data_IF_023252507908
#
_entry.id   IF_023252507908
#
_cell.length_a   1.000
_cell.length_b   1.000
_cell.length_c   1.000
_cell.angle_alpha   90.00
_cell.angle_beta   90.00
_cell.angle_gamma   90.00
#
_symmetry.space_group_name_H-M   'P 1'
#
loop_
_entity.id
_entity.type
_entity.pdbx_description
1 polymer ?
#
# COMPACT_ATOMS: atom_id res chain seq x y z
N UNK A 1 52.66 41.65 -21.31
CA UNK A 1 52.48 41.00 -20.53
C UNK A 1 51.40 39.78 -20.86
N UNK A 2 51.42 38.64 -21.62
CA UNK A 2 50.32 37.90 -21.86
C UNK A 2 49.66 36.76 -20.87
N UNK A 3 48.54 37.18 -19.91
CA UNK A 3 47.58 36.53 -19.12
C UNK A 3 46.75 35.13 -19.43
N UNK A 4 47.86 34.07 -19.53
CA UNK A 4 47.12 32.74 -20.43
C UNK A 4 45.67 32.21 -19.18
N UNK A 5 44.75 32.60 -18.96
CA UNK A 5 43.22 32.44 -18.69
C UNK A 5 42.97 30.53 -18.78
N UNK A 6 43.39 30.10 -17.33
CA UNK A 6 42.90 28.48 -17.55
C UNK A 6 41.30 28.32 -17.82
N UNK A 7 41.10 27.36 -19.42
CA UNK A 7 39.93 27.24 -19.49
C UNK A 7 38.96 25.85 -18.32
N UNK A 8 38.65 26.28 -17.52
CA UNK A 8 38.45 25.01 -16.30
C UNK A 8 37.31 24.26 -17.24
N UNK A 9 37.13 23.08 -17.46
CA UNK A 9 36.18 22.08 -17.50
C UNK A 9 35.48 21.45 -16.68
N UNK A 10 33.83 22.33 -16.84
CA UNK A 10 33.14 21.48 -16.02
C UNK A 10 32.64 20.37 -16.60
N UNK A 11 33.14 18.97 -16.17
CA UNK A 11 32.66 17.57 -15.91
C UNK A 11 30.60 17.97 -15.66
N UNK A 12 29.90 17.99 -16.44
CA UNK A 12 28.34 17.38 -16.17
C UNK A 12 28.51 16.11 -15.61
N UNK A 13 28.53 15.69 -14.56
CA UNK A 13 28.47 14.22 -14.18
C UNK A 13 26.75 14.34 -14.51
N UNK A 14 26.16 13.85 -15.41
CA UNK A 14 24.81 13.04 -15.48
C UNK A 14 24.07 11.99 -14.74
N UNK A 15 23.87 12.37 -13.62
CA UNK A 15 23.52 11.30 -12.98
C UNK A 15 22.32 10.92 -13.65
N UNK A 16 22.88 9.57 -14.35
CA UNK A 16 21.78 8.79 -15.31
C UNK A 16 20.82 8.05 -13.60
N UNK A 17 20.11 8.79 -12.65
CA UNK A 17 18.93 7.74 -11.62
C UNK A 17 18.19 6.51 -12.61
N UNK A 18 18.83 5.07 -12.73
CA UNK A 18 17.90 4.11 -12.97
C UNK A 18 16.43 4.34 -12.55
N UNK A 19 15.99 4.28 -13.43
CA UNK A 19 14.23 4.91 -13.37
C UNK A 19 13.78 2.95 -12.36
N UNK A 20 13.88 2.83 -11.01
CA UNK A 20 13.32 1.53 -10.59
C UNK A 20 12.02 1.52 -11.30
N UNK A 21 12.52 0.67 -12.37
CA UNK A 21 10.83 -0.01 -12.93
C UNK A 21 9.75 -0.21 -11.84
N UNK A 22 8.55 0.00 -11.54
CA UNK A 22 8.18 -0.69 -10.60
C UNK A 22 7.40 -2.34 -11.08
N UNK A 23 7.40 -3.44 -10.25
CA UNK A 23 6.44 -4.70 -10.52
C UNK A 23 5.44 -4.91 -10.21
N UNK A 24 4.57 -5.37 -10.87
CA UNK A 24 3.34 -6.18 -10.14
C UNK A 24 3.53 -7.89 -9.69
N UNK A 25 3.41 -7.96 -8.43
CA UNK A 25 3.10 -9.11 -7.54
C UNK A 25 1.41 -9.57 -7.61
N UNK A 26 1.38 -10.39 -8.37
CA UNK A 26 0.01 -11.04 -8.72
C UNK A 26 -0.31 -12.32 -7.53
N UNK A 27 -1.70 -12.60 -7.39
CA UNK A 27 -2.06 -14.02 -6.72
C UNK A 27 -1.57 -13.25 -4.67
N UNK A 28 -2.14 -12.09 -4.54
CA UNK A 28 -1.87 -12.03 -3.08
C UNK A 28 -2.79 -12.09 -2.59
N UNK A 29 -2.89 -13.18 -1.25
CA UNK A 29 -4.50 -13.18 -0.52
C UNK A 29 -3.85 -11.72 -0.02
N UNK A 30 -5.16 -11.47 0.43
CA UNK A 30 -5.21 -10.31 1.64
C UNK A 30 -6.82 -10.48 2.30
N UNK A 31 -6.14 -9.90 3.51
CA UNK A 31 -7.44 -10.14 5.08
C UNK A 31 -7.25 -8.39 5.56
N UNK A 32 -8.01 -8.37 6.56
CA UNK A 32 -8.00 -6.90 7.05
C UNK A 32 -7.71 -7.40 8.71
N UNK A 33 -7.62 -6.34 9.58
CA UNK A 33 -7.84 -6.48 10.63
C UNK A 33 -7.93 -5.04 11.10
N UNK A 34 -7.87 -5.24 13.10
CA UNK A 34 -8.20 -3.63 13.37
C UNK A 34 -7.35 -3.73 14.88
N UNK A 35 -8.02 -3.08 15.74
CA UNK A 35 -7.66 -3.00 16.87
C UNK A 35 -8.01 -4.05 18.07
N UNK A 36 -8.96 -4.40 17.71
CA UNK A 36 -10.18 -5.75 18.51
C UNK A 36 -9.51 -7.05 18.16
N UNK A 37 -8.82 -7.20 17.41
CA UNK A 37 -7.67 -8.21 16.71
C UNK A 37 -6.48 -8.43 16.59
N UNK A 38 -5.49 -7.40 16.34
CA UNK A 38 -4.51 -7.43 16.67
C UNK A 38 -3.91 -7.90 17.95
N UNK A 39 -2.68 -8.24 17.87
CA UNK A 39 -2.44 -8.86 18.90
C UNK A 39 -0.84 -8.15 19.55
N UNK A 40 -1.07 -7.47 20.66
CA UNK A 40 -1.78 -7.36 21.78
C UNK A 40 -2.92 -6.38 21.07
N UNK A 41 -4.40 -6.39 21.29
CA UNK A 41 -5.29 -5.70 20.92
C UNK A 41 -4.83 -4.38 21.14
N UNK A 42 -5.25 -3.38 19.68
CA UNK A 42 -4.75 -2.13 19.55
C UNK A 42 -3.99 -1.53 18.24
N UNK A 43 -3.39 -0.64 18.33
CA UNK A 43 -2.49 -0.11 17.09
C UNK A 43 -1.50 -0.35 17.14
N UNK A 44 -0.82 -0.99 18.18
CA UNK A 44 1.24 -1.51 18.05
C UNK A 44 1.39 -2.27 17.00
N UNK A 45 2.40 -1.80 16.35
CA UNK A 45 2.80 -2.59 14.94
C UNK A 45 4.72 -3.48 15.73
N UNK A 46 4.72 -4.28 15.08
CA UNK A 46 5.92 -4.94 14.99
C UNK A 46 7.30 -3.29 14.46
N UNK A 47 7.02 -2.88 13.69
CA UNK A 47 8.26 -1.80 12.99
C UNK A 47 8.05 -0.40 13.25
N UNK A 48 9.14 0.35 13.43
CA UNK A 48 8.73 1.18 13.45
C UNK A 48 9.69 2.38 12.19
N UNK A 49 8.21 2.66 11.29
CA UNK A 49 8.97 3.16 9.78
C UNK A 49 9.32 4.79 9.68
N UNK A 50 9.24 4.63 10.75
CA UNK A 50 9.30 6.38 11.24
C UNK A 50 7.87 7.32 10.85
N UNK A 51 7.41 8.33 11.69
CA UNK A 51 6.13 9.38 11.68
C UNK A 51 5.31 9.13 12.65
N UNK A 52 5.10 7.29 13.18
CA UNK A 52 4.20 6.95 13.76
C UNK A 52 4.51 5.93 15.20
N UNK A 53 5.72 5.87 15.44
CA UNK A 53 6.18 5.51 17.07
C UNK A 53 5.27 4.16 17.26
N UNK A 54 5.54 3.07 16.59
CA UNK A 54 5.49 1.84 16.21
C UNK A 54 3.64 1.56 16.33
N UNK A 55 2.84 2.73 16.01
CA UNK A 55 1.43 2.70 15.84
C UNK A 55 1.03 2.52 14.37
N UNK A 56 -0.11 1.60 14.08
CA UNK A 56 -0.47 2.00 12.86
C UNK A 56 -1.32 2.57 12.41
N UNK A 57 -1.97 2.91 11.14
CA UNK A 57 -2.58 4.06 11.14
C UNK A 57 -2.49 4.11 9.38
N UNK A 58 -2.31 5.86 9.07
CA UNK A 58 -2.53 6.47 7.52
C UNK A 58 -4.01 5.82 6.83
N UNK A 59 -3.74 7.27 5.61
CA UNK A 59 -4.72 7.61 5.16
C UNK A 59 -4.44 6.72 3.38
N UNK A 60 -3.91 5.99 3.62
CA UNK A 60 -3.21 5.03 1.87
C UNK A 60 -2.74 6.62 1.01
N UNK A 61 -2.85 7.18 0.96
CA UNK A 61 -1.55 8.08 0.61
C UNK A 61 0.12 7.64 0.60
N UNK A 62 0.67 8.15 -0.79
CA UNK A 62 2.21 7.68 -0.52
C UNK A 62 3.02 8.71 0.49
N UNK A 63 2.71 9.85 1.09
CA UNK A 63 3.65 10.25 2.16
C UNK A 63 2.28 10.17 3.53
N UNK A 64 1.27 8.80 3.63
CA UNK A 64 0.68 8.76 4.80
C UNK A 64 0.10 7.56 4.30
N UNK A 65 0.60 6.34 4.11
CA UNK A 65 0.21 5.08 3.74
C UNK A 65 -0.08 4.31 4.28
N UNK A 66 -0.84 3.63 4.19
CA UNK A 66 -2.32 2.60 5.47
C UNK A 66 -1.12 1.68 5.90
N UNK A 67 -1.20 1.35 6.74
CA UNK A 67 -0.50 -0.01 7.51
C UNK A 67 -0.98 -1.26 7.18
N UNK A 68 0.14 -2.05 6.54
CA UNK A 68 0.21 -3.41 6.34
C UNK A 68 0.51 -4.54 7.25
N UNK A 69 0.52 -5.91 7.44
CA UNK A 69 1.07 -6.72 8.05
C UNK A 69 1.63 -8.17 6.82
N UNK A 70 2.63 -8.55 7.35
CA UNK A 70 2.86 -9.69 6.37
C UNK A 70 3.55 -10.15 7.21
N UNK A 71 4.51 -11.57 6.49
CA UNK A 71 5.26 -12.59 6.75
C UNK A 71 6.83 -11.55 6.85
N UNK A 72 8.06 -11.56 7.89
CA UNK A 72 9.06 -11.50 7.55
C UNK A 72 10.13 -12.00 6.38
N UNK A 73 10.26 -11.03 5.16
CA UNK A 73 10.64 -11.00 3.99
C UNK A 73 10.22 -11.01 2.77
N UNK A 74 8.44 -11.19 3.09
CA UNK A 74 7.90 -11.45 2.08
C UNK A 74 7.84 -10.04 1.41
N UNK A 75 7.78 -8.70 2.43
CA UNK A 75 8.18 -7.34 1.87
C UNK A 75 9.05 -7.04 2.47
N UNK A 76 9.74 -5.99 1.80
CA UNK A 76 11.02 -5.41 3.39
C UNK A 76 10.29 -4.73 4.17
N UNK A 77 11.56 -4.43 5.48
CA UNK A 77 10.25 -3.46 6.74
C UNK A 77 10.48 -2.57 5.80
N UNK A 78 9.22 -1.41 6.07
CA UNK A 78 8.78 -0.21 6.08
C UNK A 78 8.59 0.14 4.30
N UNK A 79 8.09 -0.77 3.43
CA UNK A 79 8.28 -1.25 2.20
C UNK A 79 6.74 -0.09 1.87
N UNK A 80 6.62 1.12 0.64
CA UNK A 80 5.65 1.50 0.57
C UNK A 80 5.44 0.22 -1.18
N UNK A 81 4.19 0.05 -1.06
CA UNK A 81 3.88 -0.25 -2.01
C UNK A 81 1.93 0.08 -2.48
N UNK A 82 1.42 -0.32 -3.74
CA UNK A 82 0.35 0.39 -3.96
C UNK A 82 -0.66 -0.46 -3.80
N UNK A 83 -1.66 -0.71 -3.73
CA UNK A 83 -2.81 -1.78 -3.69
C UNK A 83 -4.33 -1.81 -4.82
N UNK A 84 -3.99 -1.93 -6.24
CA UNK A 84 -4.87 -1.34 -7.04
C UNK A 84 -6.31 -1.55 -7.09
N UNK A 85 -6.69 -2.43 -6.23
CA UNK A 85 -8.09 -2.78 -5.93
C UNK A 85 -8.69 -1.67 -4.80
N UNK A 86 -7.43 -0.96 -3.95
CA UNK A 86 -8.13 0.47 -3.26
C UNK A 86 -8.03 1.07 -3.74
N UNK A 87 -7.10 1.39 -4.30
CA UNK A 87 -6.50 2.44 -4.92
C UNK A 87 -5.75 3.28 -3.76
N UNK A 88 -4.95 2.84 -2.92
CA UNK A 88 -4.46 2.98 -1.81
C UNK A 88 -2.78 2.69 -1.83
N UNK A 89 -2.28 3.35 -1.16
CA UNK A 89 -0.68 3.28 -0.95
C UNK A 89 -0.40 2.47 0.66
N UNK A 90 0.26 1.15 0.57
CA UNK A 90 0.38 0.91 1.99
C UNK A 90 1.77 0.89 2.08
N UNK A 91 1.93 0.44 3.91
CA UNK A 91 3.30 0.71 4.48
C UNK A 91 3.38 -0.45 5.46
N UNK A 92 4.96 -1.44 4.65
CA UNK A 92 4.56 -2.91 5.90
C UNK A 92 5.39 -2.29 7.24
N UNK A 93 4.79 -2.73 8.05
CA UNK A 93 4.46 -1.91 9.25
C UNK A 93 4.66 -3.28 10.77
N UNK A 94 4.25 -4.08 9.78
CA UNK A 94 3.55 -4.80 11.36
C UNK A 94 3.80 -6.37 10.87
N UNK A 95 3.76 -7.27 11.54
CA UNK A 95 4.19 -8.95 11.64
C UNK A 95 2.56 -9.47 11.99
N UNK A 96 1.90 -10.69 11.12
CA UNK A 96 1.01 -11.14 11.17
C UNK A 96 1.39 -12.68 11.29
N UNK A 97 1.06 -13.43 12.47
CA UNK A 97 1.18 -15.09 12.24
C UNK A 97 0.73 -15.45 11.55
N UNK A 98 -0.53 -15.78 10.49
CA UNK A 98 -1.33 -16.51 10.09
C UNK A 98 -0.68 -16.35 8.67
N UNK A 99 -0.04 -15.15 8.10
CA UNK A 99 0.53 -14.52 6.92
C UNK A 99 1.73 -15.54 6.69
N UNK A 100 2.42 -15.51 7.62
CA UNK A 100 4.18 -16.03 8.21
C UNK A 100 3.65 -17.85 7.76
N UNK A 101 2.48 -18.26 8.71
CA UNK A 101 2.02 -19.62 7.57
C UNK A 101 1.90 -19.67 6.64
N UNK A 102 0.91 -19.08 6.30
CA UNK A 102 0.60 -18.73 4.72
C UNK A 102 2.29 -18.51 3.83
N UNK A 103 2.77 -17.89 3.97
CA UNK A 103 4.16 -17.62 3.39
C UNK A 103 5.34 -18.72 3.55
N UNK A 104 5.59 -19.25 4.51
CA UNK A 104 6.09 -20.76 4.60
C UNK A 104 5.20 -21.56 3.56
N UNK A 105 4.49 -21.66 3.55
CA UNK A 105 3.77 -22.67 2.59
C UNK A 105 3.66 -22.24 1.04
N UNK A 106 3.86 -21.09 0.65
CA UNK A 106 4.50 -20.43 -0.47
C UNK A 106 2.96 -19.76 -0.72
N UNK A 107 2.10 -19.42 0.00
CA UNK A 107 1.33 -18.28 -0.09
C UNK A 107 1.49 -17.13 0.27
N UNK A 108 0.98 -16.25 -0.70
CA UNK A 108 1.52 -14.85 -0.40
C UNK A 108 0.28 -14.01 0.16
N UNK A 109 0.61 -13.57 1.31
CA UNK A 109 -0.79 -12.91 2.39
C UNK A 109 -0.02 -11.74 2.60
N UNK A 110 -1.01 -10.44 2.69
CA UNK A 110 -0.97 -9.17 3.43
C UNK A 110 -2.28 -8.85 4.27
N UNK A 111 -2.10 -8.61 5.60
CA UNK A 111 -3.07 -7.94 6.48
C UNK A 111 -3.25 -6.21 6.28
N UNK A 112 -4.22 -6.38 6.19
CA UNK A 112 -4.89 -4.64 6.30
C UNK A 112 -5.08 -3.74 7.23
N UNK A 113 -4.40 -3.48 7.85
CA UNK A 113 -5.31 -1.97 8.65
C UNK A 113 -6.67 -1.51 8.28
N UNK A 114 -7.13 -1.72 9.43
CA UNK A 114 -8.50 -0.98 9.00
C UNK A 114 -9.17 0.33 9.38
N UNK A 115 -8.34 1.12 10.01
CA UNK A 115 -7.89 2.51 10.53
C UNK A 115 -8.06 3.00 11.35
N UNK A 116 -9.20 2.69 12.69
CA UNK A 116 -9.37 2.66 13.64
C UNK A 116 -8.37 2.59 14.69
N UNK A 117 -7.44 3.17 15.50
CA UNK A 117 -7.42 2.35 17.05
C UNK A 117 -7.96 2.65 18.37
N UNK A 118 -8.83 3.00 17.93
CA UNK A 118 -9.93 2.22 18.80
C UNK A 118 -10.57 1.10 18.28
N UNK A 119 -10.50 0.27 19.51
CA UNK A 119 -11.83 -0.85 19.32
C UNK A 119 -12.90 -0.35 18.87
N UNK A 120 -13.33 -0.72 17.38
CA UNK A 120 -15.09 -1.34 17.21
C UNK A 120 -15.30 -2.22 17.76
N UNK A 121 -14.88 -3.21 18.03
CA UNK A 121 -15.16 -4.84 19.00
C UNK A 121 -15.57 -5.74 17.74
N UNK A 122 -16.91 -6.16 17.95
CA UNK A 122 -17.30 -7.32 16.84
C UNK A 122 -18.15 -6.73 15.92
N UNK A 123 -18.37 -5.13 15.78
CA UNK A 123 -18.80 -4.24 14.30
C UNK A 123 -17.37 -4.18 13.29
N UNK A 124 -16.09 -4.05 14.22
CA UNK A 124 -14.69 -3.82 13.21
C UNK A 124 -14.82 -5.02 12.33
N UNK A 125 -14.35 -5.98 13.79
CA UNK A 125 -14.46 -7.62 13.20
C UNK A 125 -15.40 -7.86 11.86
N UNK A 126 -16.41 -7.35 11.82
CA UNK A 126 -17.98 -8.10 10.79
C UNK A 126 -17.14 -7.42 9.64
N UNK A 127 -16.56 -5.75 9.73
CA UNK A 127 -15.89 -4.86 8.42
C UNK A 127 -14.49 -5.60 8.19
N UNK A 128 -13.57 -6.47 8.86
CA UNK A 128 -12.82 -7.02 8.42
C UNK A 128 -13.00 -8.02 7.20
N UNK A 129 -14.01 -9.04 7.67
CA UNK A 129 -14.53 -9.94 6.86
C UNK A 129 -15.28 -9.69 5.69
N UNK A 130 -15.93 -8.19 5.63
CA UNK A 130 -16.52 -7.82 4.93
C UNK A 130 -15.77 -7.29 3.80
N UNK A 131 -14.63 -7.00 4.09
CA UNK A 131 -14.08 -6.29 3.03
C UNK A 131 -12.95 -7.22 2.49
N UNK A 132 -12.79 -8.32 3.51
CA UNK A 132 -12.13 -9.65 2.58
C UNK A 132 -12.29 -10.06 1.20
N UNK A 133 -11.45 -9.61 0.46
CA UNK A 133 -11.93 -10.56 -0.98
C UNK A 133 -11.84 -11.66 -1.22
N UNK A 134 -12.61 -12.25 -2.02
CA UNK A 134 -12.78 -13.67 -1.93
C UNK A 134 -11.73 -14.41 -2.79
N UNK A 135 -11.64 -13.46 -3.87
CA UNK A 135 -10.17 -13.59 -4.89
C UNK A 135 -9.09 -13.19 -4.22
N UNK A 136 -7.66 -13.29 -4.76
CA UNK A 136 -6.44 -12.79 -4.58
C UNK A 136 -5.99 -11.65 -5.28
N UNK A 137 -5.48 -10.86 -5.08
CA UNK A 137 -5.22 -9.22 -5.54
C UNK A 137 -3.76 -8.95 -6.18
N UNK A 138 -3.90 -8.17 -6.77
CA UNK A 138 -2.22 -7.77 -7.29
C UNK A 138 -2.01 -6.64 -6.51
N UNK A 139 -0.73 -6.74 -6.12
CA UNK A 139 0.48 -5.46 -5.43
C UNK A 139 1.40 -4.39 -6.42
N UNK A 140 1.65 -3.60 -6.71
CA UNK A 140 2.40 -2.61 -7.23
C UNK A 140 3.35 -2.45 -6.47
N UNK A 141 4.78 -2.82 -6.72
CA UNK A 141 5.87 -2.80 -5.33
C UNK A 141 6.81 -1.39 -6.59
N UNK A 142 7.70 -0.59 -5.96
CA UNK A 142 8.25 0.26 -5.76
C UNK A 142 7.32 1.62 -6.95
N UNK A 143 5.88 1.70 -6.27
CA UNK A 143 4.93 2.53 -7.31
C UNK A 143 5.30 3.85 -7.46
N UNK A 144 4.77 4.52 -8.38
CA UNK A 144 4.70 5.59 -8.70
C UNK A 144 4.41 6.30 -7.21
N UNK A 145 4.76 7.89 -7.02
CA UNK A 145 3.93 8.64 -5.40
C UNK A 145 3.01 9.37 -6.05
N UNK A 146 2.48 9.40 -7.57
CA UNK A 146 1.35 9.98 -8.19
C UNK A 146 0.40 8.88 -8.74
N UNK A 147 0.23 7.78 -8.75
CA UNK A 147 -1.06 6.78 -8.55
C UNK A 147 -2.33 7.59 -8.08
N UNK A 148 -3.56 7.50 -8.65
CA UNK A 148 -4.39 8.00 -8.24
C UNK A 148 -4.91 7.66 -6.82
N UNK A 149 -5.54 7.77 -5.85
CA UNK A 149 -6.10 7.43 -4.69
C UNK A 149 -8.02 7.51 -4.35
N UNK A 150 -8.08 6.89 -3.39
CA UNK A 150 -9.52 7.10 -3.08
C UNK A 150 -9.54 7.86 -2.32
N UNK A 151 -10.81 9.06 -2.41
CA UNK A 151 -11.10 10.09 -1.11
C UNK A 151 -9.63 10.50 -0.73
N UNK A 152 -8.47 11.43 -1.29
CA UNK A 152 -7.65 11.85 -1.16
C UNK A 152 -7.06 12.76 -0.19
N UNK A 153 -8.26 13.35 0.24
CA UNK A 153 -8.92 15.00 1.19
C UNK A 153 -9.58 14.87 1.91
N UNK A 154 -9.85 13.23 2.39
CA UNK A 154 -11.14 13.26 3.58
C UNK A 154 -10.18 12.21 4.50
N UNK A 155 -9.88 12.34 5.62
CA UNK A 155 -8.94 11.16 6.83
C UNK A 155 -10.10 10.38 6.97
N UNK A 156 -11.55 11.20 7.42
CA UNK A 156 -12.33 10.14 7.96
C UNK A 156 -12.74 9.22 7.26
N UNK A 157 -13.04 9.77 5.69
CA UNK A 157 -13.77 8.73 4.54
C UNK A 157 -12.52 7.83 3.92
N UNK A 158 -10.93 8.31 4.59
CA UNK A 158 -9.95 7.57 4.15
C UNK A 158 -9.62 6.42 4.67
N UNK A 159 -10.58 6.39 5.74
CA UNK A 159 -10.22 5.23 6.70
C UNK A 159 -11.57 3.99 6.42
N UNK A 160 -10.83 2.69 6.28
CA UNK A 160 -12.11 1.48 6.26
C UNK A 160 -12.99 1.38 6.60
N UNK A 161 -12.64 1.45 8.08
CA UNK A 161 -13.48 1.69 9.47
C UNK A 161 -13.01 2.75 10.15
N UNK A 162 -14.44 3.98 10.67
CA UNK A 162 -14.43 5.17 10.79
C UNK A 162 -14.55 4.94 12.36
N UNK A 163 -15.14 3.83 13.17
CA UNK A 163 -15.64 3.82 14.68
C UNK A 163 -17.02 3.25 14.54
N UNK A 164 -17.45 3.55 13.14
CA UNK A 164 -18.94 3.40 13.13
C UNK A 164 -19.57 2.56 12.15
N UNK A 165 -18.79 2.82 11.05
CA UNK A 165 -19.02 2.16 9.52
C UNK A 165 -18.08 1.96 8.68
N UNK A 166 -18.23 0.77 8.06
CA UNK A 166 -17.37 -0.06 7.14
C UNK A 166 -17.56 0.55 5.81
N UNK A 167 -16.21 1.11 5.15
CA UNK A 167 -16.14 1.51 4.00
C UNK A 167 -16.44 0.83 2.80
N UNK A 168 -16.52 -0.11 2.73
CA UNK A 168 -16.86 -1.63 1.75
C UNK A 168 -16.85 -1.15 0.13
N UNK A 169 -17.65 0.00 -0.25
CA UNK A 169 -17.60 0.65 -1.43
C UNK A 169 -15.89 1.43 -2.06
N UNK A 170 -15.19 1.66 -0.95
CA UNK A 170 -13.93 1.84 -1.03
C UNK A 170 -12.82 0.61 -1.87
N UNK A 171 -13.19 -0.48 -1.89
CA UNK A 171 -13.07 -1.49 -2.60
C UNK A 171 -13.53 -1.83 -4.12
N UNK A 172 -12.66 -2.18 -4.43
CA UNK A 172 -12.70 -2.99 -6.01
C UNK A 172 -12.24 -4.14 -6.14
N UNK A 173 -12.80 -5.02 -5.41
CA UNK A 173 -11.86 -6.77 -5.39
C UNK A 173 -11.85 -7.42 -6.88
N UNK A 174 -12.61 -6.49 -8.22
CA UNK A 174 -12.05 -7.51 -9.77
C UNK A 174 -11.35 -6.71 -10.24
N UNK A 175 -10.79 -5.29 -9.76
CA UNK A 175 -10.08 -4.96 -10.40
C UNK A 175 -8.80 -5.32 -10.60
N UNK A 176 -7.86 -5.59 -11.16
CA UNK A 176 -6.22 -5.88 -11.29
C UNK A 176 -5.83 -5.39 -11.93
N UNK A 177 -3.68 -5.39 -11.93
CA UNK A 177 -3.34 -5.39 -13.29
C UNK A 177 -2.04 -6.16 -13.07
N UNK A 178 -1.78 -5.73 -14.20
CA UNK A 178 -0.84 -6.97 -15.16
C UNK A 178 0.64 -6.31 -15.25
N UNK A 179 0.36 -4.99 -15.73
CA UNK A 179 1.36 -4.15 -15.48
C UNK A 179 1.18 -2.76 -14.54
N UNK A 180 2.77 -2.05 -14.88
CA UNK A 180 2.85 -0.66 -14.05
C UNK A 180 2.63 0.36 -14.48
N UNK A 181 2.11 0.33 -16.00
CA UNK A 181 1.98 1.34 -16.86
C UNK A 181 1.01 2.51 -15.98
N UNK A 182 1.39 3.53 -15.51
CA UNK A 182 0.72 4.47 -14.96
C UNK A 182 -0.81 4.72 -15.94
N UNK A 183 -1.72 4.49 -15.67
CA UNK A 183 -2.80 5.38 -15.92
C UNK A 183 -2.91 7.14 -15.61
N UNK A 184 -2.01 7.26 -16.09
CA UNK A 184 -1.93 9.04 -16.36
C UNK A 184 -3.11 9.50 -16.99
N UNK A 185 -3.71 9.96 -16.07
CA UNK A 185 -5.05 10.99 -16.96
C UNK A 185 -5.05 10.49 -18.41
N UNK A 186 -6.68 9.81 -18.64
CA UNK A 186 -7.64 10.57 -19.39
C UNK A 186 -9.19 9.58 -19.97
N UNK A 187 -10.04 10.38 -19.58
CA UNK A 187 -11.29 10.31 -20.02
C UNK A 187 -10.87 9.50 -21.26
N UNK A 188 -11.26 8.18 -21.60
CA UNK A 188 -11.53 8.13 -23.08
C UNK A 188 -9.80 7.75 -23.59
N UNK A 189 -9.40 6.76 -24.10
CA UNK A 189 -8.90 5.48 -24.52
C UNK A 189 -10.11 4.15 -25.52
N UNK A 190 -10.38 4.59 -26.23
CA UNK A 190 -11.28 3.89 -27.07
C UNK A 190 -10.79 2.22 -27.68
N UNK A 191 -9.47 1.87 -27.29
CA UNK A 191 -8.91 0.81 -27.75
C UNK A 191 -8.42 -0.10 -26.69
N UNK A 192 -8.46 0.26 -25.48
CA UNK A 192 -8.12 -1.02 -24.80
C UNK A 192 -8.89 -2.08 -24.79
N UNK A 193 -8.86 -3.32 -25.54
CA UNK A 193 -9.66 -4.51 -25.41
C UNK A 193 -9.19 -5.29 -24.03
N UNK A 194 -8.80 -4.97 -22.76
CA UNK A 194 -8.14 -5.72 -21.94
C UNK A 194 -9.67 -5.77 -20.96
N UNK A 195 -11.31 -5.09 -21.10
CA UNK A 195 -11.83 -5.37 -20.04
C UNK A 195 -12.71 -6.57 -20.56
N UNK A 196 -12.64 -7.83 -19.86
CA UNK A 196 -13.80 -8.61 -19.75
C UNK A 196 -14.00 -8.85 -18.34
#
# INVERSE_FOLDING_TARGET
MLATIPAVAIAASIFLGAAQGCSVVSGVKVTYYGAPDNDPPGDATAYDCGGRDYHAGGVGTYANPLTFATAPGEYNECEIVYLPYMKKYVRMEDYCEACYEDYESGIKHIDIWTGSSTSGGDAQIQCEDDLTPANVQSVIRSPATTLAVNRPFCVIAAALWDGMTCHTEDVYPTYKVSSCKLYFLLIGDPNDEDVF
#
